data_IF_698540130120
#
_entry.id   IF_698540130120
#
_cell.length_a   1.000
_cell.length_b   1.000
_cell.length_c   1.000
_cell.angle_alpha   90.00
_cell.angle_beta   90.00
_cell.angle_gamma   90.00
#
_symmetry.space_group_name_H-M   'P 1'
#
loop_
_entity.id
_entity.type
_entity.pdbx_description
1 polymer ?
#
# COMPACT_ATOMS: atom_id res chain seq x y z
N UNK A 1 -18.31 13.78 4.88
CA UNK A 1 -17.68 12.85 4.14
C UNK A 1 -16.28 12.02 4.66
N UNK A 2 -16.54 10.48 4.42
CA UNK A 2 -15.95 9.74 4.87
C UNK A 2 -14.56 9.26 4.05
N UNK A 3 -13.26 9.37 4.64
CA UNK A 3 -12.23 9.12 3.77
C UNK A 3 -12.14 7.93 4.04
N UNK A 4 -12.36 6.35 2.67
CA UNK A 4 -12.05 5.25 3.21
C UNK A 4 -10.72 4.91 2.05
N UNK A 5 -9.47 3.92 2.89
CA UNK A 5 -8.38 3.90 2.24
C UNK A 5 -8.86 2.23 1.72
N UNK A 6 -7.94 2.11 0.41
CA UNK A 6 -7.95 0.19 0.29
C UNK A 6 -6.50 0.20 0.41
N UNK A 7 -6.12 -1.04 0.24
CA UNK A 7 -4.31 -1.87 0.46
C UNK A 7 -3.70 -1.19 -0.81
N UNK A 8 -4.29 -0.61 -1.54
CA UNK A 8 -3.34 0.33 -2.77
C UNK A 8 -2.68 1.71 -2.28
N UNK A 9 -3.63 1.85 -2.03
CA UNK A 9 -3.81 3.94 -1.15
C UNK A 9 -2.42 3.52 -0.32
N UNK A 10 -2.45 2.97 0.30
CA UNK A 10 -1.97 2.68 1.66
C UNK A 10 -0.14 2.17 1.62
N UNK A 11 -0.04 1.17 0.91
CA UNK A 11 0.74 0.83 0.17
C UNK A 11 1.80 1.74 -0.67
N UNK A 12 0.93 2.62 -1.19
CA UNK A 12 1.71 3.69 -1.99
C UNK A 12 2.29 4.67 -0.79
N UNK A 13 1.11 4.69 0.42
CA UNK A 13 2.44 5.84 1.23
C UNK A 13 3.21 4.76 1.71
N UNK A 14 3.26 3.72 2.14
CA UNK A 14 4.13 3.23 2.97
C UNK A 14 5.45 3.35 2.41
N UNK A 15 5.08 2.39 1.14
CA UNK A 15 6.54 2.61 0.61
C UNK A 15 7.50 3.76 -0.49
N UNK A 16 6.52 4.76 -0.11
CA UNK A 16 6.90 6.27 -0.39
C UNK A 16 6.99 6.34 -2.10
N UNK A 17 6.24 5.80 -2.68
CA UNK A 17 6.25 5.51 -4.36
C UNK A 17 5.77 6.35 -4.95
N UNK A 18 6.27 6.72 -6.27
CA UNK A 18 5.86 7.88 -6.79
C UNK A 18 4.61 8.74 -7.36
N UNK A 19 4.29 9.73 -7.06
CA UNK A 19 3.12 10.33 -6.69
C UNK A 19 2.09 10.62 -5.43
N UNK A 20 3.03 9.59 -4.61
CA UNK A 20 2.16 10.23 -3.50
C UNK A 20 2.12 10.89 -2.83
N UNK A 21 2.11 12.26 -2.76
CA UNK A 21 2.21 13.30 -2.68
C UNK A 21 1.20 14.48 -2.39
N UNK A 22 0.23 13.87 -3.37
CA UNK A 22 -1.18 14.11 -3.49
C UNK A 22 -2.26 13.57 -1.97
N UNK A 23 -1.58 12.48 -2.21
CA UNK A 23 -2.18 11.51 -1.07
C UNK A 23 -1.84 12.20 0.33
N UNK A 24 -0.28 11.96 0.53
CA UNK A 24 0.01 12.79 2.12
C UNK A 24 -0.32 14.16 2.14
N UNK A 25 -0.72 15.00 1.14
CA UNK A 25 -1.38 16.47 1.45
C UNK A 25 -3.01 16.06 1.98
N UNK A 26 -3.86 15.17 1.15
CA UNK A 26 -4.90 14.71 1.48
C UNK A 26 -4.69 14.37 3.06
N UNK A 27 -4.17 13.28 3.21
CA UNK A 27 -3.84 12.55 5.02
C UNK A 27 -3.75 13.80 6.01
N UNK A 28 -2.86 15.08 5.47
CA UNK A 28 -2.53 15.94 6.29
C UNK A 28 -3.68 16.87 6.59
N UNK A 29 -4.72 16.83 5.68
CA UNK A 29 -5.57 17.63 5.44
C UNK A 29 -6.52 17.17 6.82
N UNK A 30 -7.35 16.01 6.37
CA UNK A 30 -8.10 14.97 6.87
C UNK A 30 -7.60 15.42 9.00
N UNK A 31 -6.47 14.90 8.89
CA UNK A 31 -5.84 14.95 10.06
C UNK A 31 -6.11 16.48 11.13
N UNK A 32 -5.71 17.65 10.22
CA UNK A 32 -6.13 18.90 10.56
C UNK A 32 -7.32 19.51 10.84
N UNK A 33 -8.15 18.61 9.94
CA UNK A 33 -9.67 18.77 10.54
C UNK A 33 -10.45 18.21 11.25
N UNK A 34 -9.31 16.74 12.24
CA UNK A 34 -10.27 15.94 12.57
C UNK A 34 -10.89 14.97 12.27
N UNK A 35 -10.72 14.34 11.25
CA UNK A 35 -11.83 13.60 10.37
C UNK A 35 -11.27 12.32 10.28
N UNK A 36 -12.15 11.27 10.70
CA UNK A 36 -11.70 9.98 10.91
C UNK A 36 -11.74 9.36 9.53
N UNK A 37 -9.99 8.57 9.19
CA UNK A 37 -9.97 7.70 7.89
C UNK A 37 -10.23 6.28 8.30
N UNK A 38 -10.63 5.80 7.98
CA UNK A 38 -11.22 4.26 7.60
C UNK A 38 -10.37 3.19 6.64
N UNK A 39 -10.45 2.33 6.98
CA UNK A 39 -9.64 1.12 6.18
C UNK A 39 -10.21 -0.31 6.50
N UNK A 40 -10.49 -1.55 5.39
CA UNK A 40 -10.49 -2.66 6.26
C UNK A 40 -9.50 -3.64 7.04
N UNK A 41 -10.36 -4.11 7.60
CA UNK A 41 -9.17 -5.10 8.32
C UNK A 41 -8.78 -6.07 7.69
N UNK A 42 -8.85 -6.33 6.34
CA UNK A 42 -8.41 -7.35 5.25
C UNK A 42 -7.34 -6.18 4.63
N UNK A 43 -7.00 -5.34 4.78
CA UNK A 43 -6.04 -4.18 4.21
C UNK A 43 -5.17 -4.66 4.95
N UNK A 44 -4.91 -4.34 6.36
CA UNK A 44 -3.67 -4.95 7.24
C UNK A 44 -3.09 -6.33 6.39
N UNK A 45 -3.72 -7.58 5.97
CA UNK A 45 -3.15 -8.50 5.55
C UNK A 45 -2.49 -8.58 4.49
N UNK A 46 -3.13 -8.16 3.10
CA UNK A 46 -2.82 -7.41 1.93
C UNK A 46 -1.21 -6.54 1.64
N UNK A 47 -1.73 -5.61 2.45
CA UNK A 47 -0.42 -4.56 2.76
C UNK A 47 0.72 -5.21 3.17
N UNK A 48 0.55 -6.14 4.27
CA UNK A 48 2.01 -7.11 5.07
C UNK A 48 2.30 -7.91 3.89
N UNK A 49 1.17 -8.45 3.40
CA UNK A 49 1.98 -9.63 2.29
C UNK A 49 2.74 -8.94 1.08
N UNK A 50 2.53 -7.91 0.51
CA UNK A 50 2.90 -7.31 -0.39
C UNK A 50 4.70 -6.56 -0.06
N UNK A 51 4.03 -6.06 1.39
CA UNK A 51 5.66 -5.55 1.84
C UNK A 51 6.86 -6.56 1.79
N UNK A 52 6.75 -7.68 2.49
CA UNK A 52 6.95 -8.87 3.13
C UNK A 52 7.99 -9.01 1.70
N UNK A 53 6.68 -9.87 0.45
CA UNK A 53 7.14 -9.98 -0.67
C UNK A 53 8.04 -9.04 -1.35
N UNK A 54 8.32 -7.97 -1.54
CA UNK A 54 9.10 -6.43 -1.86
C UNK A 54 10.76 -6.78 -1.31
N UNK A 55 10.55 -7.10 0.37
CA UNK A 55 11.61 -7.33 0.93
C UNK A 55 12.29 -8.02 0.71
N UNK A 56 11.32 -9.60 0.53
CA UNK A 56 12.27 -10.67 0.14
C UNK A 56 13.10 -11.35 -1.12
N UNK A 57 12.64 -10.35 -2.32
CA UNK A 57 12.75 -10.21 -3.71
C UNK A 57 11.98 -11.67 -4.35
N UNK A 58 11.27 -12.04 -3.67
CA UNK A 58 10.03 -13.35 -4.12
C UNK A 58 9.28 -13.04 -5.27
N UNK A 59 9.44 -12.04 -5.81
CA UNK A 59 8.67 -12.20 -7.35
C UNK A 59 9.55 -12.17 -8.52
N UNK A 60 10.66 -12.67 -8.24
CA UNK A 60 11.84 -12.80 -9.36
C UNK A 60 11.91 -14.20 -10.12
N UNK A 61 11.08 -15.12 -9.02
CA UNK A 61 11.29 -16.78 -9.22
C UNK A 61 10.15 -17.26 -9.89
N UNK A 62 8.83 -16.98 -9.51
CA UNK A 62 8.35 -17.38 -9.90
C UNK A 62 7.83 -17.68 -11.46
N UNK A 63 8.60 -16.50 -12.37
CA UNK A 63 8.73 -16.58 -14.16
C UNK A 63 10.05 -17.53 -14.18
N UNK A 64 11.06 -17.41 -13.43
CA UNK A 64 11.89 -18.57 -14.00
C UNK A 64 11.80 -20.13 -13.98
N UNK A 65 11.30 -20.44 -12.99
CA UNK A 65 10.62 -21.75 -12.83
C UNK A 65 10.05 -22.09 -14.11
N UNK A 66 9.56 -21.45 -15.30
CA UNK A 66 8.26 -21.67 -16.09
C UNK A 66 8.92 -21.66 -17.18
N UNK A 67 10.36 -21.65 -17.82
CA UNK A 67 11.38 -21.91 -18.81
C UNK A 67 12.34 -22.29 -18.48
N UNK A 68 12.12 -23.65 -18.38
CA UNK A 68 13.54 -24.85 -18.03
C UNK A 68 14.46 -24.62 -18.95
N UNK A 69 15.27 -25.73 -18.86
CA UNK A 69 16.76 -25.59 -19.77
C UNK A 69 16.82 -25.73 -21.20
#
# INVERSE_FOLDING_TARGET
MVLYLDSSVLIKHYQQEDGSEPLERRLQTERENSRVVFTSVHTYAEVHAVIERRRTGAVTEHERGRRGP
#
